data_IF_404672543539
#
_entry.id   IF_404672543539
#
_cell.length_a   1.000
_cell.length_b   1.000
_cell.length_c   1.000
_cell.angle_alpha   90.00
_cell.angle_beta   90.00
_cell.angle_gamma   90.00
#
_symmetry.space_group_name_H-M   'P 1'
#
loop_
_entity.id
_entity.type
_entity.pdbx_description
1 polymer ?
#
# COMPACT_ATOMS: atom_id res chain seq x y z
N UNK A 1 -53.51 -33.13 35.92
CA UNK A 1 -53.24 -31.74 36.37
C UNK A 1 -52.56 -31.03 37.58
N UNK A 2 -50.60 -31.19 36.95
CA UNK A 2 -49.80 -31.49 37.77
C UNK A 2 -49.23 -30.24 38.52
N UNK A 3 -49.83 -29.30 39.48
CA UNK A 3 -48.85 -27.94 40.04
C UNK A 3 -47.89 -28.29 40.48
N UNK A 4 -46.95 -27.45 39.96
CA UNK A 4 -45.23 -27.70 40.36
C UNK A 4 -44.66 -26.56 41.19
N UNK A 5 -45.13 -26.91 42.43
CA UNK A 5 -44.38 -25.60 43.12
C UNK A 5 -43.01 -25.40 43.26
N UNK A 6 -42.42 -24.37 42.77
CA UNK A 6 -40.99 -23.39 42.82
C UNK A 6 -40.90 -22.84 44.22
N UNK A 7 -39.71 -23.01 45.16
CA UNK A 7 -39.35 -22.44 46.20
C UNK A 7 -38.85 -20.78 45.56
N UNK A 8 -39.17 -20.06 46.31
CA UNK A 8 -38.75 -18.64 46.37
C UNK A 8 -37.67 -18.74 46.59
N UNK A 9 -36.08 -18.14 45.74
CA UNK A 9 -34.56 -18.27 45.94
C UNK A 9 -34.53 -16.49 46.33
N UNK A 10 -33.74 -16.63 47.84
CA UNK A 10 -33.14 -15.37 48.06
C UNK A 10 -32.56 -14.60 47.81
N UNK A 11 -32.94 -13.95 46.11
CA UNK A 11 -31.42 -13.03 45.89
C UNK A 11 -31.30 -11.87 46.59
N UNK A 12 -29.76 -11.31 47.20
CA UNK A 12 -29.42 -10.49 47.67
C UNK A 12 -29.12 -9.53 46.84
N UNK A 13 -30.32 -8.34 47.09
CA UNK A 13 -29.51 -7.21 46.26
C UNK A 13 -29.13 -6.21 47.01
N UNK A 14 -27.30 -6.22 46.91
CA UNK A 14 -26.23 -5.34 46.99
C UNK A 14 -26.71 -3.92 46.64
N UNK A 15 -27.35 -2.97 47.44
CA UNK A 15 -27.36 -1.57 47.12
C UNK A 15 -26.13 -0.87 47.06
N UNK A 16 -26.31 -0.06 45.74
CA UNK A 16 -25.58 0.47 44.96
C UNK A 16 -25.23 1.75 45.40
N UNK A 17 -24.20 2.96 45.75
CA UNK A 17 -23.97 3.92 46.30
C UNK A 17 -24.40 5.04 45.65
N UNK A 18 -25.18 5.57 46.58
CA UNK A 18 -25.70 7.06 45.75
C UNK A 18 -24.66 7.89 45.73
N UNK A 19 -24.35 8.59 44.01
CA UNK A 19 -23.71 9.75 44.29
C UNK A 19 -23.85 10.81 44.67
N UNK A 20 -23.49 11.63 45.78
CA UNK A 20 -23.65 12.92 45.96
C UNK A 20 -23.45 13.95 44.95
N UNK A 21 -24.40 14.55 44.51
CA UNK A 21 -24.55 15.89 43.61
C UNK A 21 -23.55 16.79 44.04
N UNK A 22 -22.21 16.90 43.21
CA UNK A 22 -21.55 18.02 43.77
C UNK A 22 -21.64 19.34 42.58
N UNK A 23 -22.31 20.37 43.31
CA UNK A 23 -22.66 21.55 42.66
C UNK A 23 -21.55 22.25 42.51
N UNK A 24 -20.87 22.00 41.35
CA UNK A 24 -19.90 22.83 40.64
C UNK A 24 -20.41 24.70 40.79
N UNK A 25 -19.94 25.31 41.43
CA UNK A 25 -19.88 26.97 41.46
C UNK A 25 -18.76 26.88 39.79
N UNK A 26 -19.65 27.28 39.07
CA UNK A 26 -18.39 28.32 38.41
C UNK A 26 -18.45 29.90 38.33
N UNK A 27 -17.38 30.04 38.64
CA UNK A 27 -16.66 31.51 38.71
C UNK A 27 -16.09 32.42 37.68
N UNK A 28 -16.87 33.71 36.73
CA UNK A 28 -15.97 33.43 35.85
C UNK A 28 -14.35 34.39 36.23
N UNK A 29 -13.56 33.25 34.91
CA UNK A 29 -12.33 33.63 34.84
C UNK A 29 -12.14 34.60 34.32
N UNK A 30 -11.38 35.47 35.16
CA UNK A 30 -10.52 36.58 34.64
C UNK A 30 -9.87 36.78 33.51
N UNK A 31 -9.87 37.93 32.40
CA UNK A 31 -9.53 37.45 31.28
C UNK A 31 -7.82 37.98 31.08
N UNK A 32 -7.00 37.05 31.62
CA UNK A 32 -5.11 37.34 31.23
C UNK A 32 -5.18 37.68 29.90
N UNK A 33 -4.63 38.44 29.38
CA UNK A 33 -4.11 38.57 27.98
C UNK A 33 -2.97 37.89 27.56
N UNK A 34 -2.47 37.41 26.50
CA UNK A 34 -1.59 36.64 26.11
C UNK A 34 -0.20 37.30 25.86
N UNK A 35 0.46 37.03 26.92
CA UNK A 35 2.14 37.66 26.02
C UNK A 35 2.48 37.05 25.05
N UNK A 36 3.46 37.68 24.47
CA UNK A 36 3.69 37.57 23.10
C UNK A 36 5.25 36.53 23.43
N UNK A 37 5.20 35.31 23.17
CA UNK A 37 5.98 34.17 23.27
C UNK A 37 6.64 34.98 21.90
N UNK A 38 7.91 34.94 21.78
CA UNK A 38 8.92 35.36 20.02
C UNK A 38 9.08 34.00 20.17
N UNK A 39 8.46 33.44 18.58
CA UNK A 39 8.93 32.85 17.90
C UNK A 39 9.99 32.56 17.82
N UNK A 40 10.70 31.26 17.89
CA UNK A 40 12.11 31.12 17.41
C UNK A 40 11.81 30.75 15.60
N UNK A 41 12.67 31.40 15.26
CA UNK A 41 12.92 31.47 13.48
C UNK A 41 12.77 29.74 13.06
N UNK A 42 11.25 29.30 12.50
CA UNK A 42 11.37 28.21 11.84
C UNK A 42 11.91 27.95 10.76
N UNK A 43 13.13 27.24 10.42
CA UNK A 43 13.79 26.80 9.21
C UNK A 43 12.94 26.37 8.20
N UNK A 44 11.83 26.99 7.36
CA UNK A 44 11.41 26.79 6.39
C UNK A 44 12.45 25.82 5.51
N UNK A 45 11.04 24.56 5.33
CA UNK A 45 11.86 23.22 4.33
C UNK A 45 12.05 24.25 3.14
N UNK A 46 13.06 23.67 2.50
CA UNK A 46 13.58 23.76 1.18
C UNK A 46 12.33 23.46 -0.14
N UNK A 47 11.78 24.00 -0.77
CA UNK A 47 11.09 23.93 -1.63
C UNK A 47 11.09 22.51 -2.49
N UNK A 48 10.14 21.63 -2.75
CA UNK A 48 10.72 20.32 -3.20
C UNK A 48 10.93 20.41 -4.78
N UNK A 49 10.45 21.61 -5.59
CA UNK A 49 10.99 22.12 -6.63
C UNK A 49 12.72 22.68 -6.79
N UNK A 50 12.99 23.53 -5.65
CA UNK A 50 14.26 24.38 -5.84
C UNK A 50 15.24 22.56 -5.64
N UNK A 51 14.83 21.97 -4.87
CA UNK A 51 15.59 20.61 -4.32
C UNK A 51 15.63 19.70 -5.49
N UNK A 52 14.68 19.41 -6.67
CA UNK A 52 14.74 18.86 -7.84
C UNK A 52 15.52 19.91 -8.98
N UNK A 53 16.07 20.82 -9.06
CA UNK A 53 16.37 21.90 -9.55
C UNK A 53 17.58 21.13 -9.49
N UNK A 54 18.20 21.31 -8.12
CA UNK A 54 19.78 21.37 -7.78
C UNK A 54 20.32 19.82 -8.06
N UNK A 55 19.18 18.99 -7.68
CA UNK A 55 19.94 17.40 -8.43
C UNK A 55 19.91 17.10 -9.76
N UNK A 56 19.43 17.76 -10.80
CA UNK A 56 19.35 17.82 -12.05
C UNK A 56 21.05 18.80 -12.31
N UNK A 57 20.96 19.61 -11.54
CA UNK A 57 22.35 20.42 -12.27
C UNK A 57 23.48 20.20 -11.30
N UNK A 58 23.25 19.38 -10.24
CA UNK A 58 24.70 18.54 -9.57
C UNK A 58 25.06 17.14 -10.30
N UNK A 59 23.74 17.25 -11.34
CA UNK A 59 24.06 15.90 -12.25
C UNK A 59 24.63 16.04 -13.33
N UNK A 60 24.49 17.14 -14.18
CA UNK A 60 24.52 17.63 -15.23
C UNK A 60 26.52 18.58 -14.87
N UNK A 61 26.78 18.31 -13.71
CA UNK A 61 28.31 18.64 -13.79
C UNK A 61 28.54 17.33 -13.28
N UNK A 62 28.41 16.17 -12.81
CA UNK A 62 28.73 15.32 -13.17
C UNK A 62 29.01 14.84 -13.93
N UNK A 63 28.27 14.89 -15.06
CA UNK A 63 28.05 14.08 -16.39
C UNK A 63 29.15 14.80 -17.04
N UNK A 64 29.67 16.00 -17.14
CA UNK A 64 30.27 17.35 -17.36
C UNK A 64 31.84 16.46 -17.33
N UNK A 65 32.12 15.94 -15.75
CA UNK A 65 33.28 15.70 -15.02
C UNK A 65 33.92 14.26 -15.45
N UNK A 66 32.66 13.46 -15.81
CA UNK A 66 32.70 12.33 -16.26
C UNK A 66 33.20 12.05 -17.69
N UNK A 67 32.65 13.46 -18.85
CA UNK A 67 33.26 12.95 -19.77
C UNK A 67 34.55 13.71 -20.13
N UNK A 68 35.55 13.86 -19.34
CA UNK A 68 37.00 14.09 -18.61
C UNK A 68 36.75 16.01 -19.29
N UNK A 69 35.95 16.58 -19.72
CA UNK A 69 36.00 17.63 -19.71
C UNK A 69 36.30 18.90 -19.06
N UNK A 70 36.07 18.48 -18.15
CA UNK A 70 36.40 19.28 -16.50
C UNK A 70 37.52 18.58 -15.64
N UNK A 71 38.34 19.07 -15.31
CA UNK A 71 39.34 18.61 -14.42
C UNK A 71 38.96 18.93 -13.07
N UNK A 72 39.99 18.37 -11.93
CA UNK A 72 39.03 18.34 -10.68
C UNK A 72 38.82 19.27 -9.93
N UNK A 73 40.05 20.71 -10.40
CA UNK A 73 39.34 21.81 -10.25
C UNK A 73 38.22 22.63 -10.49
N UNK A 74 37.85 22.55 -11.74
CA UNK A 74 36.82 22.99 -12.80
C UNK A 74 35.27 22.27 -12.02
N UNK A 75 35.48 21.08 -11.97
CA UNK A 75 34.31 20.51 -11.24
C UNK A 75 34.13 21.42 -9.60
N UNK A 76 35.07 21.84 -9.14
CA UNK A 76 34.65 22.68 -7.54
C UNK A 76 34.12 23.57 -8.01
N UNK A 77 34.63 24.74 -9.10
CA UNK A 77 34.67 25.82 -9.73
C UNK A 77 32.76 25.95 -10.41
N UNK A 78 32.59 24.57 -10.88
CA UNK A 78 31.37 24.97 -11.29
C UNK A 78 29.98 24.20 -10.60
N UNK A 79 30.43 23.60 -9.68
CA UNK A 79 29.52 23.38 -8.26
C UNK A 79 29.18 24.70 -7.38
N UNK A 80 30.19 25.43 -7.40
CA UNK A 80 30.24 26.60 -6.38
C UNK A 80 29.32 27.80 -7.57
N UNK A 81 29.65 27.43 -8.72
CA UNK A 81 28.88 28.66 -9.69
C UNK A 81 27.24 28.22 -9.53
N UNK A 82 27.48 26.96 -9.77
CA UNK A 82 25.66 26.80 -9.40
C UNK A 82 24.74 27.14 -8.37
N UNK A 83 25.87 27.12 -7.23
CA UNK A 83 24.95 27.17 -5.87
C UNK A 83 25.08 28.73 -5.79
N UNK A 84 25.99 29.39 -6.21
CA UNK A 84 25.61 31.22 -6.62
C UNK A 84 24.60 31.48 -7.45
N UNK A 85 24.74 31.08 -8.27
CA UNK A 85 23.25 31.04 -9.33
C UNK A 85 21.78 30.81 -8.46
N UNK A 86 22.12 29.24 -7.75
CA UNK A 86 20.73 29.30 -6.63
C UNK A 86 20.37 29.90 -5.70
N UNK A 87 21.76 30.72 -5.23
CA UNK A 87 21.26 31.72 -4.19
C UNK A 87 20.87 33.10 -4.96
N UNK A 88 21.05 33.12 -5.67
CA UNK A 88 20.52 34.69 -6.70
C UNK A 88 18.78 34.38 -7.19
N UNK A 89 18.90 33.07 -7.44
CA UNK A 89 17.02 33.00 -7.54
C UNK A 89 16.29 32.91 -6.26
N UNK A 90 15.93 34.35 -5.81
CA UNK A 90 14.51 34.73 -4.85
C UNK A 90 13.26 34.38 -5.52
N UNK A 91 13.09 33.05 -5.85
CA UNK A 91 11.97 32.28 -5.66
C UNK A 91 10.90 33.18 -4.46
N UNK A 92 9.78 34.12 -5.28
CA UNK A 92 9.33 34.38 -3.89
C UNK A 92 8.42 33.42 -3.29
N UNK A 93 8.67 33.33 -1.94
CA UNK A 93 7.66 31.97 -1.57
C UNK A 93 6.13 32.16 -1.98
N UNK A 94 5.58 31.39 -3.11
CA UNK A 94 4.28 31.40 -2.96
C UNK A 94 2.93 30.51 -2.01
N UNK A 95 2.24 31.53 -1.02
CA UNK A 95 2.04 31.61 -0.26
C UNK A 95 1.01 30.00 -0.72
N UNK A 96 1.41 28.67 0.39
CA UNK A 96 0.88 27.62 0.15
C UNK A 96 -1.02 27.80 -0.22
N UNK A 97 -1.60 27.67 -1.27
CA UNK A 97 -2.55 27.77 -2.00
C UNK A 97 -3.90 27.43 -0.89
N UNK A 98 -3.98 27.52 -0.10
CA UNK A 98 -5.36 26.98 0.92
C UNK A 98 -6.05 26.65 0.06
N UNK A 99 -6.49 25.60 -0.39
CA UNK A 99 -7.57 25.60 -1.41
C UNK A 99 -8.88 25.80 -0.48
N UNK A 100 -9.87 26.42 0.02
CA UNK A 100 -10.17 26.85 0.67
C UNK A 100 -11.92 25.75 0.11
N UNK A 101 -12.10 25.04 0.93
CA UNK A 101 -13.28 23.95 0.13
C UNK A 101 -14.25 24.81 0.16
N UNK A 102 -14.74 24.95 -1.53
CA UNK A 102 -15.85 25.06 -1.51
C UNK A 102 -17.20 24.92 -1.11
N UNK A 103 -18.03 25.47 -0.22
CA UNK A 103 -18.98 24.80 0.40
C UNK A 103 -20.09 24.96 -0.20
N UNK A 104 -20.70 23.41 -0.62
CA UNK A 104 -21.47 23.59 -1.14
C UNK A 104 -22.86 23.58 -0.99
N UNK A 105 -24.00 24.64 -1.02
CA UNK A 105 -24.92 24.98 -0.46
C UNK A 105 -25.99 23.37 -0.65
N UNK A 106 -26.61 23.43 0.76
CA UNK A 106 -27.33 21.57 0.88
C UNK A 106 -28.25 21.40 -0.29
N UNK A 107 -29.34 22.40 -1.00
CA UNK A 107 -29.97 22.36 -2.09
C UNK A 107 -29.00 21.33 -3.42
N UNK A 108 -27.52 22.32 -3.43
CA UNK A 108 -27.05 21.72 -4.71
C UNK A 108 -25.93 20.44 -4.05
N UNK A 109 -26.14 19.64 -2.70
CA UNK A 109 -25.94 18.57 -2.41
C UNK A 109 -26.08 17.02 -3.03
N UNK A 110 -25.03 16.34 -2.94
CA UNK A 110 -25.54 15.13 -3.63
C UNK A 110 -26.56 14.32 -2.49
N UNK A 111 -27.68 13.73 -2.79
CA UNK A 111 -28.80 13.17 -2.39
C UNK A 111 -28.44 11.71 -2.01
N UNK A 112 -27.25 11.02 -1.70
CA UNK A 112 -26.54 10.40 -1.64
C UNK A 112 -26.04 10.15 0.06
N UNK A 113 -26.58 8.99 0.57
CA UNK A 113 -26.09 9.10 2.36
C UNK A 113 -24.76 8.51 1.88
N UNK A 114 -23.72 8.73 3.14
CA UNK A 114 -22.03 7.81 3.41
C UNK A 114 -22.19 7.99 4.33
N UNK A 115 -21.02 7.16 4.84
CA UNK A 115 -21.40 6.77 6.51
C UNK A 115 -20.68 7.90 7.45
N UNK A 116 -20.01 9.09 7.18
CA UNK A 116 -19.39 10.18 7.47
C UNK A 116 -19.78 10.10 8.74
N UNK A 117 -19.07 9.29 10.56
CA UNK A 117 -19.15 9.41 11.26
C UNK A 117 -19.87 8.16 11.69
N UNK A 118 -20.68 7.29 11.05
CA UNK A 118 -21.46 6.56 11.43
C UNK A 118 -22.92 7.00 11.78
N UNK A 119 -22.92 8.29 11.51
CA UNK A 119 -24.54 9.05 11.32
C UNK A 119 -25.13 9.18 9.92
N UNK A 120 -24.64 8.62 8.82
CA UNK A 120 -25.42 8.58 7.68
C UNK A 120 -25.56 9.93 7.15
N UNK A 121 -24.39 10.58 6.86
CA UNK A 121 -24.03 12.06 6.51
C UNK A 121 -24.58 12.06 4.87
N UNK A 122 -25.25 13.21 4.69
CA UNK A 122 -25.49 13.66 3.21
C UNK A 122 -24.11 13.77 2.56
N UNK A 123 -23.97 13.20 1.62
CA UNK A 123 -22.83 13.63 -0.18
C UNK A 123 -22.45 14.91 0.54
N UNK A 124 -21.09 15.65 0.71
CA UNK A 124 -20.67 16.75 0.52
C UNK A 124 -20.08 17.38 -0.91
N UNK A 125 -20.30 16.57 -2.08
CA UNK A 125 -20.24 17.02 -3.26
C UNK A 125 -21.22 17.46 -3.77
N UNK A 126 -21.58 18.64 -4.67
CA UNK A 126 -22.68 18.77 -5.58
C UNK A 126 -23.21 18.32 -6.84
N UNK A 127 -24.02 18.06 -6.66
CA UNK A 127 -24.93 17.69 -7.86
C UNK A 127 -24.28 18.12 -9.24
N UNK A 128 -23.93 17.10 -10.03
CA UNK A 128 -23.21 17.23 -11.38
C UNK A 128 -24.52 17.54 -12.20
N UNK A 129 -24.38 18.38 -13.35
CA UNK A 129 -25.58 18.27 -14.21
C UNK A 129 -25.58 17.38 -14.78
N UNK A 130 -27.09 16.58 -15.63
CA UNK A 130 -27.09 15.37 -16.07
C UNK A 130 -26.80 13.94 -15.15
N UNK A 131 -26.19 14.07 -14.02
CA UNK A 131 -26.20 12.76 -13.01
C UNK A 131 -27.45 12.99 -12.17
N UNK A 132 -28.59 13.53 -12.49
CA UNK A 132 -29.86 13.74 -11.62
C UNK A 132 -29.46 14.44 -9.93
N UNK A 133 -30.07 13.59 -9.07
CA UNK A 133 -29.80 13.82 -7.49
C UNK A 133 -28.46 13.61 -6.92
N UNK A 134 -27.23 13.01 -7.95
CA UNK A 134 -25.94 13.26 -7.01
C UNK A 134 -25.09 13.00 -8.01
N UNK A 135 -24.11 13.65 -7.11
CA UNK A 135 -22.57 13.91 -8.11
C UNK A 135 -22.23 12.35 -8.58
N UNK A 136 -21.28 12.81 -9.53
CA UNK A 136 -20.63 12.30 -10.45
C UNK A 136 -20.27 10.40 -9.92
N UNK A 137 -19.57 10.46 -8.40
CA UNK A 137 -19.42 9.18 -8.32
C UNK A 137 -20.72 8.33 -7.54
N UNK A 138 -21.60 9.09 -7.11
CA UNK A 138 -22.88 8.69 -6.43
C UNK A 138 -23.98 7.97 -7.79
N UNK A 139 -23.85 8.58 -8.78
CA UNK A 139 -24.53 8.51 -9.78
C UNK A 139 -23.93 6.98 -10.25
N UNK A 140 -23.05 6.99 -10.52
CA UNK A 140 -22.41 5.64 -11.14
C UNK A 140 -22.84 4.68 -10.10
N UNK A 141 -23.10 4.87 -8.68
CA UNK A 141 -23.52 3.53 -7.47
C UNK A 141 -25.24 3.98 -7.68
N UNK A 142 -25.65 4.60 -8.17
CA UNK A 142 -27.03 4.84 -8.54
C UNK A 142 -27.61 4.21 -9.46
N UNK A 143 -26.40 4.01 -10.62
CA UNK A 143 -26.98 3.21 -11.65
C UNK A 143 -26.87 2.11 -11.47
N UNK A 144 -26.60 1.51 -10.22
CA UNK A 144 -26.40 -0.39 -10.32
C UNK A 144 -27.57 -0.53 -9.80
N UNK A 145 -28.24 0.47 -8.52
CA UNK A 145 -28.76 0.02 -7.45
C UNK A 145 -28.73 0.81 -6.64
N UNK A 146 -30.59 1.97 -6.64
CA UNK A 146 -31.18 2.99 -5.50
C UNK A 146 -31.23 2.19 -4.40
N UNK A 147 -31.64 1.23 -4.06
CA UNK A 147 -32.44 0.19 -3.34
C UNK A 147 -31.15 0.49 -2.07
N UNK A 148 -31.54 0.26 -0.83
CA UNK A 148 -30.37 0.50 0.50
C UNK A 148 -30.04 -1.17 1.17
N UNK A 149 -29.01 -1.14 1.26
CA UNK A 149 -28.27 -2.59 2.01
C UNK A 149 -28.55 -3.88 0.84
N UNK A 150 -27.79 -3.26 -0.45
CA UNK A 150 -27.67 -4.67 -1.09
C UNK A 150 -26.36 -5.67 -1.71
N UNK A 151 -26.17 -6.62 -1.40
CA UNK A 151 -25.01 -7.21 -1.48
C UNK A 151 -24.96 -7.80 -2.56
N UNK A 152 -23.90 -8.04 -3.28
CA UNK A 152 -23.82 -8.91 -4.77
C UNK A 152 -23.51 -10.40 -3.68
N UNK A 153 -23.60 -11.84 -4.33
CA UNK A 153 -23.16 -13.36 -4.38
C UNK A 153 -21.51 -12.99 -3.00
N UNK A 154 -20.60 -12.40 -3.46
CA UNK A 154 -19.60 -12.39 -3.11
C UNK A 154 -19.81 -11.54 -1.95
N UNK A 155 -20.73 -10.62 -1.32
CA UNK A 155 -20.90 -10.31 -0.34
C UNK A 155 -20.27 -8.55 -0.18
N UNK A 156 -20.00 -7.93 -1.28
CA UNK A 156 -19.86 -7.05 -1.36
C UNK A 156 -21.17 -5.96 -1.93
N UNK A 157 -20.83 -4.98 -1.78
CA UNK A 157 -21.78 -3.83 -1.44
C UNK A 157 -22.52 -3.21 -2.69
N UNK A 158 -23.69 -3.16 -2.96
CA UNK A 158 -23.98 -2.95 -4.19
C UNK A 158 -24.87 -1.56 -4.63
N UNK A 159 -24.48 -0.78 -5.77
CA UNK A 159 -24.94 0.63 -5.57
C UNK A 159 -24.69 1.33 -4.72
N UNK A 160 -25.90 2.02 -4.18
CA UNK A 160 -26.47 3.03 -3.00
C UNK A 160 -26.31 2.80 -1.40
N UNK A 161 -25.63 2.04 -1.30
CA UNK A 161 -25.13 0.75 -0.21
C UNK A 161 -26.18 1.49 0.97
N UNK A 162 -25.81 2.89 1.24
CA UNK A 162 -26.77 3.30 2.67
C UNK A 162 -28.25 4.30 1.82
N UNK A 163 -28.30 3.90 0.98
CA UNK A 163 -29.75 4.88 1.05
C UNK A 163 -29.53 6.29 0.46
N UNK A 164 -30.47 6.90 -0.04
CA UNK A 164 -30.59 8.22 -0.30
C UNK A 164 -31.15 9.03 0.91
N UNK A 165 -30.33 10.38 1.39
CA UNK A 165 -30.84 11.29 2.33
C UNK A 165 -32.07 11.54 3.06
N UNK A 166 -32.98 11.48 1.83
CA UNK A 166 -34.38 11.55 2.22
C UNK A 166 -35.32 10.33 2.53
N UNK A 167 -34.55 9.46 2.36
CA UNK A 167 -35.37 8.10 2.82
C UNK A 167 -34.69 7.71 4.35
N UNK A 168 -35.75 7.10 5.03
CA UNK A 168 -35.54 6.53 5.91
C UNK A 168 -34.45 5.90 6.47
N UNK A 169 -32.99 5.67 7.45
CA UNK A 169 -31.98 5.26 7.37
C UNK A 169 -32.06 3.95 7.47
N UNK A 170 -31.59 3.24 6.58
CA UNK A 170 -31.69 1.62 5.84
C UNK A 170 -31.30 0.74 7.64
N UNK A 171 -31.63 -0.05 7.90
CA UNK A 171 -31.54 -0.77 9.06
C UNK A 171 -30.86 -1.98 9.19
N UNK A 172 -31.99 -2.83 8.05
CA UNK A 172 -32.30 -4.44 7.91
C UNK A 172 -32.67 -4.41 6.27
N UNK A 173 -32.03 -5.21 6.21
CA UNK A 173 -32.10 -6.45 5.14
C UNK A 173 -32.57 -7.80 4.49
N UNK A 174 -33.79 -8.34 4.41
CA UNK A 174 -33.95 -9.79 4.07
C UNK A 174 -34.12 -10.21 5.62
N UNK A 175 -34.33 -9.78 6.58
CA UNK A 175 -34.69 -9.94 8.28
C UNK A 175 -33.27 -10.11 9.04
N UNK A 176 -31.75 -9.56 8.15
CA UNK A 176 -31.02 -9.21 8.73
C UNK A 176 -30.37 -8.01 9.28
N UNK A 177 -29.68 -7.79 10.28
CA UNK A 177 -29.88 -6.37 10.79
C UNK A 177 -28.28 -6.41 10.07
N UNK A 178 -28.20 -5.01 9.25
CA UNK A 178 -27.08 -4.91 8.72
C UNK A 178 -26.06 -3.87 8.31
N UNK A 179 -26.51 -2.83 8.89
CA UNK A 179 -25.91 -1.43 9.69
C UNK A 179 -26.34 -0.86 10.86
N UNK A 180 -25.50 -0.71 12.06
CA UNK A 180 -25.87 0.01 13.23
C UNK A 180 -25.45 1.64 13.40
N UNK A 181 -26.54 2.33 12.89
CA UNK A 181 -26.25 4.17 12.84
C UNK A 181 -26.05 4.17 14.18
N UNK A 182 -24.98 5.21 14.38
CA UNK A 182 -25.11 5.98 16.29
C UNK A 182 -25.77 6.53 16.75
N UNK A 183 -26.84 6.83 15.81
CA UNK A 183 -28.24 7.17 16.17
C UNK A 183 -28.88 7.02 16.61
N UNK A 184 -29.45 7.15 18.40
CA UNK A 184 -30.14 6.97 19.33
C UNK A 184 -31.08 5.74 19.09
N UNK A 185 -32.11 6.54 18.41
CA UNK A 185 -33.53 6.04 17.34
C UNK A 185 -32.88 4.93 16.64
N UNK A 186 -31.94 4.89 16.04
CA UNK A 186 -31.53 3.80 15.29
C UNK A 186 -31.10 2.52 15.93
N UNK A 187 -30.44 2.87 17.06
CA UNK A 187 -29.81 1.62 18.10
C UNK A 187 -30.77 0.89 18.90
N UNK A 188 -32.47 1.51 19.26
CA UNK A 188 -32.84 0.75 19.68
C UNK A 188 -34.01 0.26 18.61
N UNK A 189 -34.39 0.77 17.33
CA UNK A 189 -34.35 -0.13 16.36
C UNK A 189 -33.29 -1.28 16.17
N UNK A 190 -32.31 -1.31 16.47
CA UNK A 190 -31.18 -2.50 15.99
C UNK A 190 -31.91 -3.58 17.37
N UNK A 191 -32.04 -2.71 18.63
CA UNK A 191 -32.19 -3.58 19.85
C UNK A 191 -33.36 -4.38 19.74
N UNK A 192 -34.20 -3.60 19.10
CA UNK A 192 -35.62 -4.64 19.15
C UNK A 192 -35.72 -5.44 17.97
N UNK A 193 -35.09 -5.91 17.06
CA UNK A 193 -35.32 -5.97 16.05
C UNK A 193 -34.64 -7.66 16.57
N UNK A 194 -33.21 -7.31 17.15
CA UNK A 194 -32.35 -8.67 17.71
C UNK A 194 -33.50 -9.15 18.93
N UNK A 195 -34.03 -8.69 19.41
CA UNK A 195 -34.95 -9.02 20.71
C UNK A 195 -35.98 -9.74 19.92
N UNK A 196 -36.18 -9.51 19.04
CA UNK A 196 -37.38 -10.30 17.97
C UNK A 196 -36.87 -11.57 17.08
N UNK A 197 -35.42 -11.94 17.13
CA UNK A 197 -34.66 -13.14 17.25
C UNK A 197 -34.35 -12.83 15.16
N UNK A 198 -34.06 -11.26 15.13
CA UNK A 198 -33.42 -10.83 13.87
C UNK A 198 -31.46 -11.04 14.26
N UNK A 199 -30.40 -11.71 12.87
CA UNK A 199 -29.55 -11.58 13.16
C UNK A 199 -28.65 -10.95 12.51
N UNK A 200 -27.50 -10.37 12.90
CA UNK A 200 -26.41 -9.50 11.97
C UNK A 200 -26.52 -10.23 10.91
N UNK A 201 -26.45 -9.44 9.63
CA UNK A 201 -26.34 -10.28 8.29
C UNK A 201 -24.50 -10.57 8.62
N UNK A 202 -24.10 -11.75 7.70
CA UNK A 202 -23.03 -12.23 7.53
C UNK A 202 -21.66 -11.58 7.16
N UNK A 203 -21.86 -10.60 6.51
CA UNK A 203 -21.09 -9.62 5.66
C UNK A 203 -20.50 -8.40 6.27
N UNK A 204 -21.74 -7.97 7.56
CA UNK A 204 -21.30 -7.06 8.17
C UNK A 204 -20.45 -7.16 9.37
N UNK A 205 -19.82 -5.61 9.56
CA UNK A 205 -18.50 -5.45 10.89
C UNK A 205 -18.62 -6.16 12.22
N UNK A 206 -19.81 -6.02 12.51
CA UNK A 206 -20.72 -6.97 13.87
C UNK A 206 -20.40 -8.40 13.52
N UNK A 207 -20.40 -8.60 12.86
CA UNK A 207 -21.12 -10.70 12.30
C UNK A 207 -19.70 -10.99 12.63
N UNK A 208 -18.80 -10.19 11.90
CA UNK A 208 -17.09 -10.70 12.17
C UNK A 208 -16.40 -10.44 13.28
N UNK A 209 -16.96 -9.42 13.81
CA UNK A 209 -16.57 -9.64 15.43
C UNK A 209 -16.73 -10.48 16.68
N UNK A 210 -18.32 -10.94 15.99
CA UNK A 210 -18.87 -12.06 17.30
C UNK A 210 -18.44 -13.51 16.81
N UNK A 211 -17.80 -13.63 15.68
CA UNK A 211 -16.94 -14.82 14.99
C UNK A 211 -15.54 -14.88 15.82
N UNK A 212 -14.80 -13.84 16.92
CA UNK A 212 -13.87 -13.93 16.77
C UNK A 212 -14.14 -14.98 18.57
N UNK A 213 -14.29 -15.99 17.88
CA UNK A 213 -13.46 -17.49 18.62
C UNK A 213 -11.74 -17.10 18.68
N UNK A 214 -11.18 -17.83 20.03
CA UNK A 214 -9.79 -17.74 20.14
C UNK A 214 -9.53 -17.88 18.60
N UNK A 215 -9.10 -16.52 18.16
CA UNK A 215 -8.19 -16.68 16.11
C UNK A 215 -7.69 -17.76 16.70
N UNK A 216 -7.35 -18.60 15.50
CA UNK A 216 -7.38 -19.89 15.11
C UNK A 216 -5.78 -18.79 14.61
N UNK A 217 -4.35 -19.38 14.68
CA UNK A 217 -3.36 -18.37 13.62
C UNK A 217 -3.90 -18.94 12.64
N UNK A 218 -4.10 -17.31 11.51
CA UNK A 218 -4.74 -16.73 11.02
C UNK A 218 -4.25 -17.56 9.48
N UNK A 219 -4.57 -18.99 9.44
CA UNK A 219 -3.83 -20.36 8.42
C UNK A 219 -3.32 -19.33 7.02
N UNK A 220 -2.20 -19.70 7.09
CA UNK A 220 -1.74 -18.70 5.89
C UNK A 220 -2.45 -18.74 4.74
N UNK A 221 -3.31 -17.52 4.72
CA UNK A 221 -4.02 -17.68 3.40
C UNK A 221 -3.08 -17.38 1.90
N UNK A 222 -3.43 -18.95 1.55
CA UNK A 222 -1.96 -19.47 0.27
C UNK A 222 -2.27 -17.86 -0.34
N UNK A 223 -1.29 -17.50 -0.14
CA UNK A 223 -0.93 -16.61 -1.35
C UNK A 223 -1.00 -16.94 -2.78
N UNK A 224 -1.65 -16.24 -3.02
CA UNK A 224 -2.01 -16.18 -4.70
C UNK A 224 -0.04 -16.06 -5.15
N UNK A 225 0.38 -16.72 -5.60
CA UNK A 225 1.61 -16.33 -6.05
C UNK A 225 1.82 -15.01 -6.38
N UNK A 226 2.65 -13.96 -5.75
CA UNK A 226 2.54 -12.71 -5.90
C UNK A 226 3.97 -12.58 -6.89
N UNK A 227 3.61 -12.26 -7.83
CA UNK A 227 4.78 -12.27 -8.96
C UNK A 227 6.41 -11.81 -7.70
N UNK A 228 7.34 -12.15 -7.70
CA UNK A 228 8.24 -12.33 -7.04
C UNK A 228 8.83 -10.46 -7.24
N UNK A 229 8.47 -10.05 -5.93
CA UNK A 229 8.77 -8.75 -6.36
C UNK A 229 10.26 -8.55 -5.82
N UNK A 230 11.08 -7.97 -6.24
CA UNK A 230 12.25 -7.15 -6.05
C UNK A 230 12.05 -6.60 -4.79
N UNK A 231 13.41 -7.15 -4.37
CA UNK A 231 13.74 -6.53 -2.77
C UNK A 231 14.09 -5.50 -2.85
N UNK A 232 13.33 -4.15 -1.76
CA UNK A 232 13.70 -2.48 -2.05
C UNK A 232 15.21 -2.13 -1.21
N UNK A 233 16.26 -1.40 -1.53
CA UNK A 233 17.43 -1.41 -0.94
C UNK A 233 16.60 -0.47 0.62
N UNK A 234 17.70 -0.66 1.49
CA UNK A 234 18.02 -0.17 2.47
C UNK A 234 18.13 1.47 2.52
N UNK A 235 17.89 2.01 3.18
CA UNK A 235 18.17 3.41 3.78
C UNK A 235 19.24 3.72 4.62
N UNK A 236 20.06 4.08 4.70
CA UNK A 236 21.21 4.47 5.58
C UNK A 236 20.71 4.41 7.20
N UNK A 237 19.53 5.08 7.64
CA UNK A 237 18.92 4.85 8.49
C UNK A 237 19.00 3.55 9.19
N UNK A 238 18.16 2.79 8.50
CA UNK A 238 18.03 1.03 8.72
C UNK A 238 19.49 0.36 8.96
N UNK A 239 20.55 0.85 8.16
CA UNK A 239 21.72 0.27 8.65
C UNK A 239 21.91 0.70 10.31
N UNK A 240 21.72 1.83 10.27
CA UNK A 240 22.10 2.35 11.75
C UNK A 240 21.11 1.47 12.93
N UNK A 241 20.00 1.42 12.48
CA UNK A 241 18.89 1.25 12.98
C UNK A 241 19.40 -0.62 13.51
N UNK A 242 19.98 -1.87 12.69
CA UNK A 242 20.19 -2.81 12.64
C UNK A 242 21.47 -3.17 13.76
N UNK A 243 22.44 -2.19 13.85
CA UNK A 243 23.13 -2.26 14.72
C UNK A 243 23.11 -1.85 15.94
N UNK A 244 22.57 -0.76 16.40
CA UNK A 244 22.18 -0.02 17.54
C UNK A 244 21.09 0.01 18.39
N UNK A 245 19.81 -0.27 17.49
CA UNK A 245 18.99 -0.77 18.15
C UNK A 245 18.77 -1.79 19.20
N UNK A 246 19.76 -2.87 19.52
CA UNK A 246 19.61 -4.21 20.40
C UNK A 246 20.24 -3.30 21.55
N UNK A 247 21.50 -2.48 21.63
CA UNK A 247 22.27 -1.69 22.33
C UNK A 247 21.12 -0.73 23.08
N UNK A 248 20.50 -0.08 21.99
CA UNK A 248 19.58 1.13 22.87
C UNK A 248 18.15 0.76 23.42
N UNK A 249 17.97 -0.65 23.30
CA UNK A 249 17.11 -1.54 23.67
C UNK A 249 17.49 -1.81 25.67
N UNK A 250 18.11 -2.68 25.55
CA UNK A 250 19.00 -2.92 26.84
C UNK A 250 19.10 -1.34 27.41
N UNK A 251 19.57 -0.45 27.50
CA UNK A 251 19.70 0.84 27.73
C UNK A 251 18.23 1.62 28.23
N UNK A 252 17.70 1.33 27.55
CA UNK A 252 16.09 1.76 27.55
C UNK A 252 15.66 0.39 28.78
N UNK A 253 15.59 -0.58 28.45
CA UNK A 253 15.59 -1.53 29.44
C UNK A 253 15.60 -1.75 30.95
N UNK A 254 17.18 -1.28 31.10
CA UNK A 254 17.59 -1.17 32.40
C UNK A 254 17.41 0.30 33.22
N UNK A 255 17.19 1.43 32.56
CA UNK A 255 16.65 2.62 32.99
C UNK A 255 14.98 2.52 32.70
N UNK A 256 14.06 1.36 32.75
CA UNK A 256 13.30 1.05 33.15
C UNK A 256 12.50 1.06 34.63
N UNK A 257 11.88 1.56 34.85
CA UNK A 257 11.27 1.16 36.18
C UNK A 257 10.88 -0.80 36.16
N UNK A 258 10.75 -1.55 37.66
CA UNK A 258 11.20 -2.75 37.29
C UNK A 258 9.37 -2.97 37.67
N UNK A 259 9.10 -3.57 35.92
CA UNK A 259 7.96 -4.03 35.24
C UNK A 259 7.40 -3.01 34.21
N UNK A 260 8.32 -1.80 33.77
CA UNK A 260 7.54 -1.17 33.11
C UNK A 260 8.15 -2.09 31.90
N UNK A 261 7.37 -2.03 30.66
CA UNK A 261 7.45 -2.51 29.22
C UNK A 261 7.89 -1.75 28.28
N UNK A 262 9.59 -1.36 27.95
CA UNK A 262 9.78 -0.73 26.99
C UNK A 262 9.25 -1.30 25.80
N UNK A 263 8.41 -0.54 24.96
CA UNK A 263 7.83 -0.76 23.21
C UNK A 263 9.20 -0.46 22.24
N UNK A 264 8.76 -1.22 21.42
CA UNK A 264 9.43 -1.26 19.88
C UNK A 264 9.30 0.15 19.86
N UNK A 265 8.69 1.04 20.12
CA UNK A 265 8.28 2.19 19.26
C UNK A 265 8.83 3.40 20.12
N UNK A 266 9.78 3.19 21.23
CA UNK A 266 10.39 3.73 22.39
C UNK A 266 11.65 4.10 22.46
N UNK A 267 11.77 2.59 21.19
CA UNK A 267 13.40 2.46 20.79
C UNK A 267 13.64 2.76 19.66
N UNK A 268 12.95 3.38 18.77
CA UNK A 268 12.90 3.78 17.28
C UNK A 268 12.99 5.13 17.51
N UNK A 269 12.07 5.49 18.57
CA UNK A 269 12.16 7.21 18.55
C UNK A 269 12.94 7.12 19.08
N UNK A 270 14.05 7.05 20.18
CA UNK A 270 15.14 7.48 21.27
C UNK A 270 16.24 7.31 19.84
N UNK A 271 16.63 6.24 19.28
CA UNK A 271 17.25 6.11 17.68
C UNK A 271 17.00 6.97 16.52
N UNK A 272 16.00 7.56 16.74
CA UNK A 272 15.71 8.78 15.62
C UNK A 272 15.75 10.18 16.03
N UNK A 273 16.04 10.26 17.50
CA UNK A 273 16.75 11.40 17.86
C UNK A 273 18.43 11.63 17.86
N UNK A 274 18.81 10.19 18.00
CA UNK A 274 20.14 10.16 18.30
C UNK A 274 20.75 10.41 17.03
N UNK A 275 19.63 10.13 16.16
CA UNK A 275 20.31 9.82 13.73
C UNK A 275 20.51 11.38 13.70
N UNK A 276 19.16 12.00 14.15
CA UNK A 276 19.27 13.61 13.88
C UNK A 276 20.23 14.14 14.48
N UNK A 277 20.86 13.84 15.76
CA UNK A 277 22.13 14.42 16.41
C UNK A 277 23.78 14.29 15.58
N UNK A 278 23.27 12.95 15.06
CA UNK A 278 24.85 12.54 14.63
C UNK A 278 25.08 13.81 13.56
N UNK A 279 26.71 14.04 13.52
CA UNK A 279 27.24 14.24 12.40
C UNK A 279 27.18 13.87 10.84
N UNK A 280 27.28 14.47 10.02
CA UNK A 280 27.82 13.70 8.53
C UNK A 280 29.04 12.82 8.40
N UNK A 281 29.89 13.06 9.00
CA UNK A 281 30.94 11.82 9.25
C UNK A 281 30.58 10.66 9.80
N UNK A 282 30.08 10.46 10.77
CA UNK A 282 29.28 9.47 11.61
C UNK A 282 28.41 8.87 10.42
N UNK A 283 27.69 9.39 9.80
CA UNK A 283 26.28 9.01 9.17
C UNK A 283 27.10 8.75 7.53
N UNK A 284 28.60 9.36 7.40
CA UNK A 284 29.05 8.49 6.27
C UNK A 284 29.14 6.75 5.58
N UNK A 285 29.64 6.49 7.36
CA UNK A 285 29.09 4.49 6.91
C UNK A 285 27.95 4.27 6.23
N UNK A 286 27.21 4.67 7.27
CA UNK A 286 25.76 3.80 6.76
C UNK A 286 25.01 4.29 4.97
N UNK A 287 25.82 5.55 4.85
CA UNK A 287 25.35 6.23 3.46
C UNK A 287 26.23 5.31 2.32
N UNK A 288 27.66 5.03 2.88
CA UNK A 288 28.30 3.90 1.46
C UNK A 288 27.39 2.75 1.37
N UNK A 289 26.95 2.50 2.57
CA UNK A 289 25.95 0.75 2.72
C UNK A 289 24.72 1.14 1.99
N UNK A 290 24.16 2.59 2.31
CA UNK A 290 22.92 2.60 1.35
C UNK A 290 23.02 2.17 0.03
N UNK A 291 24.38 3.32 -0.77
CA UNK A 291 24.61 3.00 -2.31
C UNK A 291 24.59 2.23 -2.47
N UNK A 292 25.48 1.01 -1.56
CA UNK A 292 26.20 -0.28 -1.98
C UNK A 292 24.77 -1.28 -2.47
N UNK A 293 23.37 -1.07 -1.40
CA UNK A 293 22.71 -2.03 -1.43
C UNK A 293 21.54 -1.09 -2.45
N UNK A 294 21.40 -0.06 -2.94
CA UNK A 294 21.03 0.50 -3.69
C UNK A 294 21.65 0.16 -5.61
N UNK A 295 22.68 0.06 -5.46
CA UNK A 295 22.92 -0.53 -6.66
C UNK A 295 22.98 -2.17 -6.46
N UNK A 296 22.86 -2.80 -5.49
CA UNK A 296 22.50 -4.36 -5.49
C UNK A 296 20.95 -4.62 -5.98
N UNK A 297 19.86 -3.62 -5.28
CA UNK A 297 18.84 -4.02 -5.53
C UNK A 297 18.35 -3.38 -6.99
N UNK A 298 19.07 -2.86 -7.82
CA UNK A 298 18.57 -2.10 -9.25
C UNK A 298 19.50 -3.78 -9.50
N UNK A 299 20.50 -3.51 -9.45
CA UNK A 299 21.15 -5.06 -10.49
C UNK A 299 20.02 -6.26 -10.46
N UNK A 300 19.27 -6.38 -8.74
CA UNK A 300 19.01 -7.45 -8.74
C UNK A 300 17.39 -7.37 -9.90
N UNK A 301 16.58 -6.40 -9.68
CA UNK A 301 15.53 -6.01 -10.46
C UNK A 301 15.86 -5.78 -11.87
N UNK A 302 16.78 -5.59 -12.20
CA UNK A 302 17.56 -5.36 -13.88
C UNK A 302 17.46 -7.41 -14.34
N UNK A 303 17.73 -7.95 -13.32
CA UNK A 303 18.52 -9.57 -14.30
C UNK A 303 16.41 -9.73 -13.44
N UNK A 304 15.69 -10.05 -12.40
CA UNK A 304 14.37 -10.21 -12.40
C UNK A 304 13.67 -9.81 -13.87
N UNK A 305 13.61 -8.26 -14.06
CA UNK A 305 13.21 -8.18 -15.59
C UNK A 305 13.33 -8.99 -16.72
N UNK A 306 14.60 -9.48 -16.83
CA UNK A 306 15.56 -10.08 -17.93
C UNK A 306 14.74 -11.52 -17.84
N UNK A 307 14.86 -12.09 -16.53
CA UNK A 307 14.09 -13.73 -16.78
C UNK A 307 12.55 -13.05 -17.14
N UNK A 308 12.16 -12.15 -16.68
CA UNK A 308 10.66 -12.34 -16.99
C UNK A 308 10.28 -12.12 -18.56
N UNK A 309 11.09 -11.40 -19.11
CA UNK A 309 11.33 -11.52 -20.61
C UNK A 309 11.80 -12.44 -21.50
N UNK A 310 12.32 -13.32 -21.07
CA UNK A 310 12.81 -15.01 -21.41
C UNK A 310 12.05 -15.47 -21.35
N UNK A 311 11.11 -15.72 -20.19
CA UNK A 311 10.10 -16.87 -19.53
C UNK A 311 8.52 -16.00 -20.55
N UNK A 312 8.80 -15.29 -20.61
CA UNK A 312 7.58 -14.52 -22.05
C UNK A 312 8.02 -15.31 -23.50
N UNK A 313 9.19 -14.81 -23.74
CA UNK A 313 9.39 -15.47 -25.09
C UNK A 313 9.73 -17.26 -25.56
N UNK A 314 9.36 -17.68 -24.01
CA UNK A 314 9.58 -19.20 -24.07
C UNK A 314 7.81 -19.45 -24.29
N UNK A 315 7.40 -19.17 -23.59
CA UNK A 315 5.78 -19.40 -23.69
C UNK A 315 5.36 -19.42 -25.03
N UNK A 316 5.11 -17.98 -25.83
CA UNK A 316 5.10 -18.18 -27.43
C UNK A 316 5.88 -18.75 -28.12
N UNK A 317 7.16 -19.44 -28.12
CA UNK A 317 6.96 -20.71 -28.79
C UNK A 317 7.21 -21.82 -28.74
N UNK A 318 6.12 -22.22 -27.68
CA UNK A 318 5.62 -23.22 -27.19
C UNK A 318 3.96 -23.29 -27.51
N UNK A 319 3.37 -22.38 -28.34
CA UNK A 319 2.22 -22.52 -28.83
C UNK A 319 2.58 -22.86 -30.13
N UNK A 320 2.95 -24.21 -30.39
CA UNK A 320 2.81 -25.29 -31.94
C UNK A 320 1.75 -26.30 -31.53
N UNK A 321 0.94 -25.55 -32.70
CA UNK A 321 0.49 -26.67 -33.65
C UNK A 321 -0.88 -27.61 -32.88
N UNK A 322 -2.12 -26.66 -32.24
CA UNK A 322 -3.27 -27.65 -32.47
C UNK A 322 -4.18 -28.06 -33.42
N UNK A 323 -3.33 -28.79 -34.31
CA UNK A 323 -4.05 -29.00 -35.74
C UNK A 323 -5.24 -29.73 -34.85
N UNK A 324 -6.57 -29.02 -34.88
CA UNK A 324 -7.84 -29.30 -34.94
C UNK A 324 -8.72 -28.75 -36.00
N UNK A 325 -8.09 -28.31 -36.73
CA UNK A 325 -8.90 -28.39 -38.10
C UNK A 325 -9.44 -29.44 -38.76
N UNK A 326 -11.06 -29.86 -38.76
CA UNK A 326 -11.84 -30.51 -38.87
C UNK A 326 -11.45 -31.13 -40.77
N UNK A 327 -10.63 -32.12 -40.93
CA UNK A 327 -10.63 -32.34 -41.92
C UNK A 327 -11.44 -33.10 -43.00
N UNK A 328 -12.04 -32.29 -43.96
CA UNK A 328 -13.50 -32.47 -44.78
C UNK A 328 -13.34 -33.76 -45.00
N UNK A 329 -13.95 -35.04 -44.57
CA UNK A 329 -14.49 -35.98 -44.83
C UNK A 329 -14.50 -36.11 -46.71
N UNK A 330 -13.49 -36.72 -47.39
CA UNK A 330 -13.78 -36.75 -48.55
C UNK A 330 -12.92 -36.69 -49.46
N UNK A 331 -11.91 -37.10 -49.04
CA UNK A 331 -10.06 -37.00 -50.65
C UNK A 331 -9.30 -38.18 -50.49
N UNK A 332 -8.66 -38.83 -51.01
CA UNK A 332 -8.43 -39.95 -50.85
C UNK A 332 -7.01 -40.00 -50.47
N UNK A 333 -6.53 -40.50 -49.57
CA UNK A 333 -4.94 -40.39 -49.28
C UNK A 333 -3.83 -40.46 -50.29
N UNK A 334 -4.25 -40.03 -51.93
CA UNK A 334 -2.96 -40.09 -52.80
C UNK A 334 -2.48 -38.60 -53.30
N UNK A 335 -3.84 -37.84 -52.67
CA UNK A 335 -3.74 -36.22 -52.89
C UNK A 335 -2.62 -35.51 -52.25
N UNK A 336 -2.62 -35.97 -50.42
CA UNK A 336 -2.64 -35.27 -49.42
C UNK A 336 -0.65 -34.94 -49.72
N UNK A 337 -0.15 -36.00 -50.38
CA UNK A 337 1.37 -36.19 -50.80
C UNK A 337 1.79 -35.08 -51.91
N UNK A 338 1.19 -34.66 -52.98
CA UNK A 338 1.51 -33.74 -53.88
C UNK A 338 1.62 -32.60 -53.67
N UNK A 339 0.23 -31.79 -52.66
CA UNK A 339 0.12 -30.58 -52.18
C UNK A 339 1.27 -30.44 -51.01
N UNK A 340 2.12 -31.06 -50.33
CA UNK A 340 3.19 -30.76 -49.25
C UNK A 340 4.32 -30.56 -49.89
N UNK A 341 4.21 -31.37 -51.43
CA UNK A 341 5.77 -31.37 -52.20
C UNK A 341 5.82 -30.35 -52.60
N UNK A 342 4.60 -29.61 -53.35
CA UNK A 342 4.82 -27.85 -53.82
C UNK A 342 4.82 -26.58 -53.25
N UNK A 343 4.49 -27.04 -51.54
CA UNK A 343 4.73 -25.90 -50.99
C UNK A 343 6.27 -25.56 -50.60
N UNK A 344 6.93 -26.44 -50.47
CA UNK A 344 8.63 -26.48 -49.87
C UNK A 344 9.65 -25.68 -51.50
N UNK A 345 9.21 -25.60 -52.28
CA UNK A 345 9.96 -25.16 -53.83
C UNK A 345 10.10 -22.93 -53.83
N UNK A 346 9.27 -23.03 -53.20
CA UNK A 346 9.15 -21.39 -53.34
C UNK A 346 9.30 -20.47 -52.31
N UNK A 347 10.06 -20.60 -51.59
CA UNK A 347 10.94 -20.02 -50.28
C UNK A 347 12.29 -19.54 -50.30
N UNK A 348 12.91 -20.42 -51.78
CA UNK A 348 14.59 -19.56 -51.93
C UNK A 348 14.54 -18.73 -53.38
N UNK A 349 13.95 -17.67 -53.02
CA UNK A 349 14.56 -16.40 -53.92
C UNK A 349 14.50 -14.92 -53.02
N UNK A 350 15.57 -14.15 -53.06
CA UNK A 350 15.81 -12.99 -52.78
C UNK A 350 15.61 -12.57 -51.04
N UNK A 351 17.14 -13.32 -50.76
CA UNK A 351 17.80 -12.32 -50.24
C UNK A 351 19.28 -12.09 -50.59
N UNK A 352 19.27 -11.09 -51.29
CA UNK A 352 20.57 -9.98 -51.39
C UNK A 352 21.16 -9.48 -50.52
N UNK A 353 22.19 -8.75 -50.18
CA UNK A 353 23.31 -8.39 -49.43
C UNK A 353 23.01 -6.77 -48.97
N UNK A 354 22.54 -6.53 -48.06
CA UNK A 354 22.66 -4.89 -48.33
C UNK A 354 23.60 -3.96 -47.30
N UNK A 355 25.06 -4.50 -47.90
CA UNK A 355 26.55 -3.73 -46.92
C UNK A 355 26.09 -2.67 -47.55
N UNK A 356 26.67 -1.90 -47.45
CA UNK A 356 27.16 -0.56 -48.11
C UNK A 356 25.75 0.93 -47.93
N UNK A 357 25.67 1.09 -47.01
CA UNK A 357 25.13 2.95 -47.59
C UNK A 357 24.71 3.47 -45.74
N UNK A 358 25.87 3.92 -45.21
CA UNK A 358 25.72 4.01 -43.92
C UNK A 358 26.63 5.39 -43.72
N UNK A 359 27.41 6.27 -44.68
CA UNK A 359 28.74 6.93 -44.83
C UNK A 359 28.62 8.40 -45.45
N UNK A 360 27.12 8.47 -45.99
CA UNK A 360 26.89 9.43 -46.75
C UNK A 360 25.81 10.83 -46.13
N UNK A 361 26.05 10.99 -44.91
CA UNK A 361 25.09 11.72 -44.21
C UNK A 361 25.30 12.92 -43.44
N UNK A 362 27.08 13.00 -43.40
CA UNK A 362 28.01 14.00 -42.59
C UNK A 362 28.71 14.70 -43.21
N UNK A 363 27.95 15.96 -44.01
CA UNK A 363 29.11 16.57 -45.07
C UNK A 363 27.61 18.18 -45.08
N UNK A 364 26.89 18.46 -44.59
CA UNK A 364 25.80 19.54 -45.22
C UNK A 364 25.13 20.14 -44.52
N UNK A 365 25.80 20.88 -43.21
CA UNK A 365 25.37 22.18 -42.38
C UNK A 365 26.63 23.56 -41.64
N UNK A 366 26.39 24.16 -43.14
CA UNK A 366 26.89 25.65 -42.68
C UNK A 366 26.03 26.49 -43.17
N UNK A 367 25.82 27.60 -42.13
CA UNK A 367 25.15 28.68 -42.04
C UNK A 367 23.68 29.38 -42.37
N UNK A 368 23.23 30.08 -41.72
CA UNK A 368 21.78 30.74 -41.25
C UNK A 368 20.53 30.45 -41.95
N UNK A 369 19.86 30.50 -40.94
CA UNK A 369 18.80 31.82 -40.87
C UNK A 369 17.47 31.67 -39.41
N UNK A 370 17.43 32.68 -39.09
CA UNK A 370 16.50 33.49 -37.99
C UNK A 370 15.18 32.62 -38.70
N UNK A 371 13.83 32.38 -37.85
CA UNK A 371 13.03 32.94 -37.39
C UNK A 371 11.86 32.08 -36.56
N UNK A 372 11.52 32.22 -35.86
CA UNK A 372 9.47 32.66 -35.13
C UNK A 372 9.46 31.22 -35.24
N UNK A 373 10.02 30.48 -33.34
CA UNK A 373 8.57 30.64 -32.79
C UNK A 373 7.06 29.49 -33.77
N UNK A 374 6.43 28.59 -32.75
CA UNK A 374 4.98 28.00 -32.33
C UNK A 374 5.12 26.73 -31.72
N UNK A 375 4.30 26.85 -30.77
CA UNK A 375 3.81 25.87 -29.87
C UNK A 375 3.45 24.53 -30.46
N UNK A 376 3.57 23.56 -30.25
CA UNK A 376 3.21 22.52 -30.11
C UNK A 376 3.38 22.07 -28.70
N UNK A 377 2.26 21.55 -27.76
CA UNK A 377 1.82 20.65 -26.47
C UNK A 377 2.44 19.09 -26.62
N UNK A 378 3.33 19.54 -25.41
CA UNK A 378 3.57 17.76 -25.22
C UNK A 378 2.45 16.78 -24.10
N UNK A 379 2.20 15.78 -24.59
CA UNK A 379 1.62 14.99 -23.23
C UNK A 379 2.62 14.43 -22.64
N UNK A 380 2.36 14.98 -21.36
CA UNK A 380 3.54 13.61 -20.72
C UNK A 380 2.74 13.25 -19.43
N UNK A 381 2.21 11.99 -19.58
CA UNK A 381 1.77 11.07 -18.25
C UNK A 381 2.60 10.99 -17.38
N UNK A 382 2.41 12.09 -16.02
CA UNK A 382 2.37 11.56 -14.59
C UNK A 382 2.28 9.74 -14.06
N UNK A 383 2.99 9.28 -14.31
CA UNK A 383 2.81 8.18 -13.34
C UNK A 383 3.22 7.98 -11.79
N UNK A 384 2.33 8.42 -10.83
CA UNK A 384 2.52 8.58 -9.63
C UNK A 384 2.46 6.93 -9.41
N UNK A 385 4.15 7.10 -8.43
CA UNK A 385 4.25 5.70 -7.59
C UNK A 385 3.99 5.98 -6.31
N UNK A 386 2.94 5.01 -5.67
CA UNK A 386 2.56 5.15 -4.27
C UNK A 386 3.18 4.57 -3.08
N UNK A 387 3.97 5.26 -2.43
CA UNK A 387 4.68 4.99 -2.01
C UNK A 387 4.08 4.19 -0.61
N UNK A 388 4.11 2.88 -0.50
CA UNK A 388 3.47 1.91 0.55
C UNK A 388 4.64 1.72 1.45
N UNK A 389 4.82 2.02 2.77
CA UNK A 389 5.75 1.55 3.66
C UNK A 389 5.03 0.10 4.03
N UNK A 390 5.97 -0.45 3.37
CA UNK A 390 5.77 -2.09 4.23
C UNK A 390 6.79 -2.61 5.49
N UNK A 391 5.99 -2.64 6.53
CA UNK A 391 7.05 -3.42 7.89
C UNK A 391 7.52 -4.87 7.41
N UNK A 392 8.43 -5.02 7.55
CA UNK A 392 9.41 -6.02 7.10
C UNK A 392 8.99 -7.33 8.57
N UNK A 393 7.82 -7.85 8.43
CA UNK A 393 7.66 -9.26 9.22
C UNK A 393 8.69 -10.18 9.52
N UNK A 394 9.57 -10.18 9.77
CA UNK A 394 10.54 -11.11 10.12
C UNK A 394 9.72 -12.52 10.45
N UNK A 395 9.85 -13.61 9.61
CA UNK A 395 9.05 -14.86 9.58
C UNK A 395 10.05 -15.52 11.11
N UNK A 396 8.63 -15.38 12.18
CA UNK A 396 9.14 -15.85 13.36
C UNK A 396 8.87 -17.18 13.48
N UNK A 397 10.43 -18.05 13.40
CA UNK A 397 10.59 -19.45 13.38
C UNK A 397 10.17 -19.58 15.15
N UNK A 398 9.19 -20.45 15.09
CA UNK A 398 8.56 -21.51 16.48
C UNK A 398 9.63 -22.61 16.60
N UNK A 399 10.41 -22.79 17.76
CA UNK A 399 11.31 -24.17 18.23
C UNK A 399 10.02 -25.06 18.88
N UNK A 400 9.83 -26.02 18.10
CA UNK A 400 9.18 -27.18 18.42
C UNK A 400 9.63 -28.78 18.61
N UNK A 401 9.25 -29.10 19.66
CA UNK A 401 9.52 -30.61 20.16
C UNK A 401 8.36 -31.59 19.91
N UNK A 402 9.64 -32.71 19.10
CA UNK A 402 8.86 -33.75 18.89
C UNK A 402 8.55 -35.04 19.63
N UNK A 403 7.38 -35.75 19.22
CA UNK A 403 7.27 -37.05 20.40
C UNK A 403 8.29 -37.75 21.09
N UNK A 404 9.23 -37.79 20.51
CA UNK A 404 10.80 -38.57 20.47
C UNK A 404 11.31 -37.35 21.87
N UNK A 405 11.03 -36.15 21.94
CA UNK A 405 12.01 -35.37 22.59
C UNK A 405 13.49 -34.27 21.54
N UNK A 406 13.41 -34.67 20.58
CA UNK A 406 14.01 -33.87 19.34
C UNK A 406 13.79 -32.80 19.69
N UNK A 407 14.15 -31.82 19.32
CA UNK A 407 13.62 -30.36 18.62
C UNK A 407 14.48 -29.93 17.78
N UNK A 408 13.44 -29.31 16.90
CA UNK A 408 13.71 -28.58 15.36
C UNK A 408 12.78 -27.58 15.10
N UNK A 409 13.01 -26.65 14.48
CA UNK A 409 12.46 -24.93 13.90
C UNK A 409 11.50 -25.67 13.30
N UNK A 410 10.56 -25.14 13.64
CA UNK A 410 9.14 -25.12 13.03
C UNK A 410 8.88 -23.99 11.70
N UNK A 411 8.93 -24.12 10.37
CA UNK A 411 8.19 -23.61 9.33
C UNK A 411 6.95 -22.85 9.20
N UNK A 412 6.53 -21.94 8.85
CA UNK A 412 4.63 -21.91 8.73
C UNK A 412 4.26 -22.60 7.54
N UNK A 413 5.49 -23.35 6.59
CA UNK A 413 4.87 -24.45 6.11
C UNK A 413 4.32 -25.40 6.33
N UNK A 414 4.90 -25.94 7.19
CA UNK A 414 4.56 -27.41 8.76
C UNK A 414 5.88 -28.13 7.97
N UNK A 415 7.59 -27.32 7.40
CA UNK A 415 8.85 -28.06 7.48
C UNK A 415 9.45 -28.06 8.55
N UNK A 416 10.54 -29.10 9.43
CA UNK A 416 11.13 -29.13 10.32
C UNK A 416 12.58 -29.06 9.63
N UNK A 417 12.80 -27.88 10.17
CA UNK A 417 14.23 -27.55 10.15
C UNK A 417 15.40 -27.94 11.09
N UNK A 418 16.63 -29.14 11.12
CA UNK A 418 17.36 -29.10 12.35
C UNK A 418 18.48 -27.78 12.89
N UNK A 419 17.73 -28.08 13.95
CA UNK A 419 18.64 -26.75 14.74
C UNK A 419 20.26 -26.59 14.95
N UNK A 420 20.74 -27.36 14.43
CA UNK A 420 22.41 -27.35 14.31
C UNK A 420 22.55 -26.86 12.92
N UNK A 421 22.28 -27.80 11.70
CA UNK A 421 22.68 -27.73 10.38
C UNK A 421 21.57 -26.42 9.65
N UNK A 422 20.59 -26.08 10.18
CA UNK A 422 19.37 -25.27 9.81
C UNK A 422 18.78 -26.07 8.05
N UNK A 423 19.39 -27.46 7.93
CA UNK A 423 19.11 -28.36 6.43
C UNK A 423 17.62 -28.29 7.10
N UNK A 424 16.61 -28.85 6.11
CA UNK A 424 15.52 -29.68 6.26
C UNK A 424 15.63 -31.04 6.57
N UNK A 425 14.78 -31.25 7.70
CA UNK A 425 14.85 -32.14 8.04
C UNK A 425 13.50 -33.37 7.59
N UNK A 426 12.64 -32.47 7.75
CA UNK A 426 11.42 -32.95 6.88
C UNK A 426 9.69 -32.40 7.03
N UNK A 427 9.04 -32.61 7.16
CA UNK A 427 7.63 -32.05 7.26
C UNK A 427 6.93 -32.24 8.54
N UNK A 428 6.51 -31.70 9.28
CA UNK A 428 5.61 -32.37 11.00
C UNK A 428 4.05 -32.98 10.33
N UNK A 429 3.97 -34.16 11.15
CA UNK A 429 2.36 -34.97 10.96
C UNK A 429 1.80 -34.12 12.30
N UNK A 430 0.47 -33.62 11.44
CA UNK A 430 0.45 -32.59 12.56
C UNK A 430 -0.78 -33.53 13.65
N UNK A 431 -1.61 -34.79 13.25
CA UNK A 431 -1.90 -35.69 13.86
C UNK A 431 -1.32 -36.78 14.84
N UNK A 432 0.07 -36.93 14.90
CA UNK A 432 0.73 -37.76 15.77
C UNK A 432 1.88 -37.27 16.24
N UNK A 433 1.88 -35.93 15.51
CA UNK A 433 3.80 -35.26 16.08
C UNK A 433 4.62 -35.71 16.07
N UNK A 434 4.77 -36.60 14.36
CA UNK A 434 6.23 -37.16 14.04
C UNK A 434 6.74 -36.81 12.92
N UNK A 435 7.84 -36.75 12.82
CA UNK A 435 8.31 -36.25 11.58
C UNK A 435 8.10 -37.05 10.24
N UNK A 436 8.16 -36.61 9.27
CA UNK A 436 7.75 -37.82 8.03
C UNK A 436 8.88 -36.96 7.69
N UNK A 437 9.95 -37.87 7.26
CA UNK A 437 11.10 -37.69 6.14
C UNK A 437 11.07 -37.59 5.46
N UNK A 438 11.47 -35.91 4.39
CA UNK A 438 11.75 -35.66 3.17
C UNK A 438 13.00 -36.91 2.46
N UNK A 439 11.89 -37.14 1.19
CA UNK A 439 12.26 -38.07 0.27
C UNK A 439 13.32 -37.90 -0.71
#
# INVERSE_FOLDING_TARGET
>A
MSTVTIAPTKFKIKAAPTKEANTLTFTPTESIAPAAVAAAPVKKAADPMALLLQNQMNSFVAKMAAEGTLNGEGQAAALAQVKEMMSTINIPAVPARTRTKKVVPAESRCMARVWGGGCGTQCTFSKKPGCGDYCSRCHKMSLVTTTPLQFSDTGKHLGLFWGRIDQPKPIMSGGFVTVQWKDPECAEKVTQALAGGATFHPFSGEAKKKVKGPRKPRGAKKSKTKKPKARRAKNAFFWFLGETRAAKKAELIAAAAEGEKVGVADVTKALGAVWKTMDEAARAPYVAMETEDKAKAQQELAQSLATIDSAAVVEESNETINTDVPIPAGLGNDEVGQILAQGLAATEEKVAPVEESLDNMISGLSDETVVNTTSIEGVSGENQLEEGEEEEDGESVEEHTLADGSVYYLGSDGTLYDTESHEIAGTLNIDDNTLIAAH
#
